data_IF_135573617657
#
_entry.id   IF_135573617657
#
_cell.length_a   1.000
_cell.length_b   1.000
_cell.length_c   1.000
_cell.angle_alpha   90.00
_cell.angle_beta   90.00
_cell.angle_gamma   90.00
#
_symmetry.space_group_name_H-M   'P 1'
#
loop_
_entity.id
_entity.type
_entity.pdbx_description
1 polymer ?
#
# COMPACT_ATOMS: atom_id res chain seq x y z
N UNK A 1 -2.90 11.03 29.96
CA UNK A 1 -4.15 11.30 29.24
C UNK A 1 -4.93 10.04 29.34
N UNK A 2 -6.13 9.98 29.18
CA UNK A 2 -7.06 9.46 28.80
C UNK A 2 -6.82 9.22 27.57
N UNK A 3 -6.35 8.08 27.04
CA UNK A 3 -6.66 7.92 25.64
C UNK A 3 -8.13 7.36 25.38
N UNK A 4 -8.72 7.94 24.67
CA UNK A 4 -10.75 7.56 24.11
C UNK A 4 -10.19 6.83 23.18
N UNK A 5 -10.98 5.80 23.08
CA UNK A 5 -10.75 4.76 22.38
C UNK A 5 -12.18 5.09 21.75
N UNK A 6 -11.43 5.23 19.91
CA UNK A 6 -13.12 6.18 19.06
C UNK A 6 -14.00 4.93 18.83
N UNK A 7 -15.19 4.98 19.62
CA UNK A 7 -16.46 4.26 19.37
C UNK A 7 -16.90 4.07 18.11
N UNK A 8 -16.21 4.50 16.57
CA UNK A 8 -16.73 4.25 15.17
C UNK A 8 -15.25 2.68 15.07
N UNK A 9 -14.71 2.62 16.03
CA UNK A 9 -13.68 1.64 15.73
C UNK A 9 -14.26 0.07 14.98
N UNK A 10 -13.57 -0.97 14.73
CA UNK A 10 -13.95 -2.56 14.31
C UNK A 10 -13.83 -3.03 15.66
N UNK A 11 -14.53 -3.59 16.19
CA UNK A 11 -14.86 -4.95 16.77
C UNK A 11 -13.37 -4.68 17.04
N UNK A 12 -12.36 -5.43 16.02
CA UNK A 12 -11.09 -6.19 16.32
C UNK A 12 -10.41 -5.02 16.47
N UNK A 13 -10.25 -4.07 16.22
CA UNK A 13 -9.49 -2.61 16.65
C UNK A 13 -10.28 -2.42 17.69
N UNK A 14 -11.33 -2.79 18.60
CA UNK A 14 -11.42 -2.15 20.16
C UNK A 14 -10.35 -3.31 20.77
N UNK A 15 -10.53 -4.64 20.57
CA UNK A 15 -10.21 -5.74 21.36
C UNK A 15 -8.11 -5.24 21.69
N UNK A 16 -7.91 -4.75 20.55
CA UNK A 16 -6.49 -4.16 20.56
C UNK A 16 -6.13 -3.65 20.92
N UNK A 17 -7.23 -2.29 20.79
CA UNK A 17 -7.05 -0.83 21.45
C UNK A 17 -7.17 -0.96 22.93
N UNK A 18 -7.82 -1.69 23.86
CA UNK A 18 -8.56 -1.51 24.89
C UNK A 18 -7.32 -3.06 25.63
N UNK A 19 -6.61 -3.52 25.28
CA UNK A 19 -5.53 -4.75 25.20
C UNK A 19 -4.15 -3.67 25.32
N UNK A 20 -3.98 -2.99 24.54
CA UNK A 20 -2.61 -2.30 24.71
C UNK A 20 -2.51 -0.89 25.99
N UNK A 21 -4.02 -0.53 25.59
CA UNK A 21 -4.52 0.23 27.02
C UNK A 21 -4.28 0.07 28.45
N UNK A 22 -4.31 -1.39 28.40
CA UNK A 22 -4.61 -2.00 29.53
C UNK A 22 -2.79 -2.55 30.28
N UNK A 23 -2.68 -2.37 29.23
CA UNK A 23 -0.99 -3.06 29.28
C UNK A 23 0.09 -1.45 29.67
N UNK A 24 -0.04 -0.43 29.30
CA UNK A 24 0.50 0.77 29.87
C UNK A 24 0.13 1.20 31.29
N UNK A 25 -1.36 0.96 31.24
CA UNK A 25 -1.72 1.14 32.82
C UNK A 25 -1.07 0.46 33.36
N UNK A 26 -1.07 -1.01 33.68
CA UNK A 26 -0.63 -1.90 34.01
C UNK A 26 1.21 -1.25 34.37
N UNK A 27 2.08 -0.65 33.31
CA UNK A 27 3.00 -0.24 33.28
C UNK A 27 3.44 0.84 34.11
N UNK A 28 2.14 1.93 34.34
CA UNK A 28 2.24 3.43 34.87
C UNK A 28 2.08 3.43 36.21
N UNK A 29 0.90 2.17 36.96
CA UNK A 29 0.25 2.05 38.28
C UNK A 29 1.88 1.49 39.37
N UNK A 30 2.08 2.08 40.26
CA UNK A 30 2.94 0.96 41.10
C UNK A 30 1.77 0.18 41.89
N UNK A 31 1.15 -0.21 41.96
CA UNK A 31 -0.26 -0.53 42.55
C UNK A 31 -0.32 -1.88 41.61
N UNK A 32 0.31 -2.65 41.06
CA UNK A 32 0.32 -4.05 40.19
C UNK A 32 -0.73 -4.27 39.63
N UNK A 33 -1.39 -3.43 38.96
CA UNK A 33 -2.59 -4.06 37.84
C UNK A 33 -2.11 -5.10 37.18
N UNK A 34 -3.02 -6.34 36.62
CA UNK A 34 -2.84 -7.04 35.94
C UNK A 34 -2.62 -6.41 34.26
N UNK A 35 -1.56 -6.91 33.67
CA UNK A 35 -1.52 -6.88 32.00
C UNK A 35 -2.30 -7.20 31.31
N UNK A 36 -2.80 -6.75 30.18
CA UNK A 36 -4.11 -7.72 29.37
C UNK A 36 -3.98 -9.21 28.99
N UNK A 37 -5.14 -9.83 29.04
CA UNK A 37 -5.15 -11.05 28.84
C UNK A 37 -5.06 -11.54 27.17
N UNK A 38 -3.60 -11.29 26.55
CA UNK A 38 -3.74 -11.63 25.41
C UNK A 38 -4.04 -12.96 24.78
N UNK A 39 -4.03 -14.01 25.78
CA UNK A 39 -4.57 -15.70 25.26
C UNK A 39 -6.04 -15.32 25.00
N UNK A 40 -6.98 -14.65 26.48
CA UNK A 40 -7.84 -14.50 26.00
C UNK A 40 -8.50 -13.99 24.81
N UNK A 41 -7.70 -12.48 24.49
CA UNK A 41 -8.10 -11.49 23.33
C UNK A 41 -7.82 -12.27 21.95
N UNK A 42 -6.88 -12.80 21.94
CA UNK A 42 -6.20 -13.29 20.71
C UNK A 42 -7.36 -15.00 20.58
N UNK A 43 -7.95 -15.65 20.92
CA UNK A 43 -8.90 -16.31 21.19
C UNK A 43 -9.86 -15.88 21.00
N UNK A 44 -10.75 -14.87 21.39
CA UNK A 44 -11.92 -14.08 20.39
C UNK A 44 -12.10 -13.91 19.46
N UNK A 45 -10.61 -13.06 18.93
CA UNK A 45 -10.08 -12.82 17.21
C UNK A 45 -10.31 -13.82 16.46
N UNK A 46 -9.66 -14.86 17.21
CA UNK A 46 -10.11 -16.10 16.23
C UNK A 46 -11.05 -16.68 16.17
N UNK A 47 -11.83 -16.70 17.06
CA UNK A 47 -13.24 -17.21 17.08
C UNK A 47 -14.14 -16.14 15.97
N UNK A 48 -14.24 -15.23 16.26
CA UNK A 48 -15.23 -14.15 15.35
C UNK A 48 -14.32 -14.62 13.76
N UNK A 49 -13.52 -15.02 13.32
CA UNK A 49 -13.09 -14.92 12.24
C UNK A 49 -12.99 -16.64 11.83
N UNK A 50 -13.43 -17.52 12.53
CA UNK A 50 -13.53 -18.86 12.29
C UNK A 50 -14.99 -19.10 11.79
N UNK A 51 -15.60 -19.52 10.26
CA UNK A 51 -16.97 -19.91 10.20
C UNK A 51 -17.58 -21.32 10.80
N UNK A 52 -16.67 -21.76 11.73
CA UNK A 52 -16.84 -23.24 12.93
C UNK A 52 -18.10 -22.76 14.56
N UNK A 53 -17.12 -21.42 14.38
CA UNK A 53 -17.50 -20.87 15.69
C UNK A 53 -18.91 -20.35 16.14
N UNK A 54 -19.60 -20.55 16.94
CA UNK A 54 -20.65 -19.89 17.41
C UNK A 54 -20.32 -17.99 17.17
N UNK A 55 -19.26 -17.91 17.37
CA UNK A 55 -18.78 -16.18 17.66
C UNK A 55 -18.44 -15.69 16.70
N UNK A 56 -18.37 -16.60 15.30
CA UNK A 56 -18.63 -16.17 13.78
C UNK A 56 -19.35 -15.07 13.26
N UNK A 57 -18.47 -14.13 12.66
CA UNK A 57 -19.07 -12.55 12.05
C UNK A 57 -18.68 -12.37 10.87
N UNK A 58 -18.93 -12.74 9.81
CA UNK A 58 -18.65 -12.51 8.61
C UNK A 58 -18.57 -10.46 8.39
N UNK A 59 -17.64 -10.38 7.85
CA UNK A 59 -17.90 -8.81 7.23
C UNK A 59 -18.64 -8.27 5.72
N UNK A 60 -19.34 -7.79 6.18
CA UNK A 60 -20.60 -7.53 5.32
C UNK A 60 -20.58 -6.56 4.44
N UNK A 61 -20.42 -5.18 5.42
CA UNK A 61 -20.33 -3.66 5.12
C UNK A 61 -19.01 -3.16 5.95
N UNK A 62 -18.62 -2.49 5.33
CA UNK A 62 -17.22 -1.40 5.75
C UNK A 62 -17.99 -0.18 6.60
N UNK A 63 -19.78 0.11 6.22
CA UNK A 63 -19.80 1.19 7.59
C UNK A 63 -20.41 0.52 8.78
N UNK A 64 -21.18 -0.31 8.56
CA UNK A 64 -22.19 -1.07 9.96
C UNK A 64 -21.78 -2.72 9.79
N UNK A 65 -21.64 -2.53 11.32
CA UNK A 65 -21.79 -3.85 11.89
C UNK A 65 -23.13 -4.50 12.05
N UNK A 66 -23.03 -6.07 12.23
CA UNK A 66 -24.56 -6.46 12.59
C UNK A 66 -25.25 -6.11 13.85
N UNK A 67 -24.71 -5.30 14.72
CA UNK A 67 -25.75 -5.02 15.54
C UNK A 67 -26.15 -3.29 15.45
N UNK A 68 -25.80 -2.82 14.54
CA UNK A 68 -25.51 -1.41 13.75
C UNK A 68 -27.23 -1.71 12.62
N UNK A 69 -27.45 -2.47 12.30
CA UNK A 69 -28.56 -2.61 11.31
C UNK A 69 -29.85 -2.95 11.86
N UNK A 70 -30.69 -2.53 11.42
CA UNK A 70 -32.46 -2.52 11.89
C UNK A 70 -32.81 -3.78 11.74
N UNK A 71 -32.85 -4.09 12.55
CA UNK A 71 -33.48 -6.15 13.28
C UNK A 71 -34.57 -6.64 12.01
N UNK A 72 -35.14 -6.08 11.42
CA UNK A 72 -35.89 -6.80 10.56
C UNK A 72 -35.39 -6.40 8.83
N UNK A 73 -34.90 -5.51 8.64
CA UNK A 73 -33.44 -5.50 7.64
C UNK A 73 -32.43 -6.47 7.70
N UNK A 74 -32.06 -6.88 8.92
CA UNK A 74 -30.80 -7.74 9.25
C UNK A 74 -31.52 -9.15 8.99
N UNK A 75 -32.74 -9.11 9.48
CA UNK A 75 -33.35 -10.38 9.34
C UNK A 75 -33.79 -10.82 8.22
N UNK A 76 -34.51 -10.63 7.38
CA UNK A 76 -34.69 -10.72 6.14
C UNK A 76 -34.09 -10.22 4.65
N UNK A 77 -33.02 -9.37 4.75
CA UNK A 77 -32.39 -8.86 4.04
C UNK A 77 -30.68 -9.79 4.24
N UNK A 78 -30.10 -8.97 4.73
CA UNK A 78 -28.98 -9.01 5.17
C UNK A 78 -28.52 -10.45 5.15
N UNK A 79 -28.95 -10.86 6.54
CA UNK A 79 -28.30 -12.36 6.63
C UNK A 79 -28.72 -13.61 5.16
N UNK A 80 -30.13 -13.79 4.79
CA UNK A 80 -29.93 -14.22 3.45
C UNK A 80 -29.02 -13.82 2.56
N UNK A 81 -28.74 -12.57 2.15
CA UNK A 81 -27.75 -12.18 1.41
C UNK A 81 -26.34 -12.79 1.81
N UNK A 82 -25.81 -12.32 2.85
CA UNK A 82 -24.59 -12.72 3.73
C UNK A 82 -24.59 -14.76 3.24
N UNK A 83 -25.71 -15.45 3.23
CA UNK A 83 -25.73 -16.93 3.21
C UNK A 83 -25.40 -17.12 1.77
N UNK A 84 -25.74 -16.71 0.85
CA UNK A 84 -25.49 -16.73 -0.54
C UNK A 84 -23.97 -16.59 -0.61
N UNK A 85 -23.57 -15.33 0.06
CA UNK A 85 -22.43 -14.31 -0.75
C UNK A 85 -21.11 -15.51 -0.06
N UNK A 86 -21.42 -15.85 1.34
CA UNK A 86 -20.25 -16.75 1.54
C UNK A 86 -20.21 -17.92 1.19
N UNK A 87 -21.31 -18.19 0.00
CA UNK A 87 -21.20 -19.54 -1.13
C UNK A 87 -20.23 -18.98 -1.52
N UNK A 88 -19.75 -17.52 -2.64
CA UNK A 88 -19.38 -17.05 -3.37
C UNK A 88 -17.65 -16.38 -3.19
N UNK A 89 -17.34 -16.09 -1.91
CA UNK A 89 -16.43 -15.41 -1.37
C UNK A 89 -15.30 -16.56 -1.03
N UNK A 90 -14.29 -15.64 -1.35
CA UNK A 90 -13.66 -17.23 -1.50
C UNK A 90 -12.67 -17.23 0.48
N UNK A 91 -12.85 -16.67 1.50
CA UNK A 91 -12.90 -16.59 2.79
C UNK A 91 -14.48 -16.15 3.07
N UNK A 92 -15.28 -17.09 3.84
CA UNK A 92 -16.67 -16.76 4.64
C UNK A 92 -16.97 -15.08 5.38
N UNK A 93 -15.35 -15.00 5.52
CA UNK A 93 -15.39 -13.56 6.43
C UNK A 93 -15.51 -12.56 5.24
N UNK A 94 -15.34 -13.01 4.07
CA UNK A 94 -15.47 -11.57 2.81
C UNK A 94 -16.10 -11.17 2.29
N UNK A 95 -17.87 -11.50 2.65
CA UNK A 95 -18.73 -11.24 2.10
C UNK A 95 -18.59 -9.47 1.41
N UNK A 96 -17.97 -8.59 1.98
CA UNK A 96 -17.53 -7.21 2.32
C UNK A 96 -17.21 -6.90 0.94
N UNK A 97 -16.43 -7.94 0.19
CA UNK A 97 -15.53 -7.96 -1.37
C UNK A 97 -16.51 -7.85 -2.32
N UNK A 98 -17.66 -9.18 -1.89
CA UNK A 98 -18.41 -8.95 -3.15
C UNK A 98 -19.22 -7.79 -3.10
N UNK A 99 -19.66 -7.15 -1.51
CA UNK A 99 -20.58 -6.53 -1.45
C UNK A 99 -20.11 -4.91 -2.41
N UNK A 100 -18.54 -4.52 -2.23
CA UNK A 100 -18.02 -3.52 -2.94
C UNK A 100 -18.14 -3.74 -4.57
N UNK A 101 -18.00 -5.29 -4.95
CA UNK A 101 -17.80 -5.32 -6.38
C UNK A 101 -18.78 -5.32 -7.01
N UNK A 102 -20.07 -5.68 -6.26
CA UNK A 102 -21.72 -5.43 -6.63
C UNK A 102 -22.03 -3.68 -7.07
N UNK A 103 -21.23 -3.22 -5.89
CA UNK A 103 -21.98 -2.14 -5.63
C UNK A 103 -21.48 -0.75 -6.77
N UNK A 104 -20.21 -1.50 -7.05
CA UNK A 104 -18.98 -0.86 -8.05
C UNK A 104 -19.80 -0.72 -9.43
N UNK A 105 -19.79 -2.30 -9.49
CA UNK A 105 -20.47 -2.74 -10.97
C UNK A 105 -21.68 -1.99 -11.10
N UNK A 106 -22.51 -2.02 -10.13
CA UNK A 106 -23.81 -1.44 -10.46
C UNK A 106 -24.05 -0.08 -10.67
N UNK A 107 -23.37 0.87 -9.42
CA UNK A 107 -23.09 2.34 -9.75
C UNK A 107 -22.25 3.10 -10.05
N UNK A 108 -20.76 2.59 -9.94
CA UNK A 108 -19.41 2.94 -10.91
C UNK A 108 -19.73 3.74 -12.41
N UNK A 109 -20.08 1.77 -13.07
CA UNK A 109 -20.42 1.38 -13.95
C UNK A 109 -21.67 1.73 -14.44
N UNK A 110 -22.39 2.06 -14.19
CA UNK A 110 -24.14 2.11 -15.21
C UNK A 110 -23.42 4.30 -14.66
N UNK A 111 -23.00 5.12 -13.50
CA UNK A 111 -23.09 6.42 -13.77
C UNK A 111 -22.00 6.45 -14.94
N UNK A 112 -21.42 5.94 -14.82
CA UNK A 112 -20.00 6.29 -15.93
C UNK A 112 -20.10 5.85 -17.45
N UNK A 113 -21.28 4.68 -17.31
CA UNK A 113 -21.69 4.58 -18.91
C UNK A 113 -23.08 5.48 -19.10
N UNK A 114 -23.74 6.29 -18.31
CA UNK A 114 -24.79 7.17 -18.45
C UNK A 114 -23.81 8.66 -19.10
N UNK A 115 -22.85 8.66 -18.36
CA UNK A 115 -22.05 9.91 -18.88
C UNK A 115 -21.54 9.92 -19.78
N UNK A 116 -21.42 8.93 -20.17
CA UNK A 116 -20.95 8.65 -21.88
C UNK A 116 -22.63 8.69 -22.73
N UNK A 117 -23.00 8.30 -22.19
CA UNK A 117 -24.84 8.51 -23.03
C UNK A 117 -25.26 10.25 -23.19
N UNK A 118 -25.11 10.79 -22.00
CA UNK A 118 -26.14 11.96 -21.66
C UNK A 118 -25.26 12.60 -20.70
N UNK A 119 -24.04 13.15 -21.19
CA UNK A 119 -23.29 13.70 -20.35
C UNK A 119 -23.55 15.23 -19.69
N UNK A 120 -23.58 15.45 -18.31
CA UNK A 120 -24.19 16.72 -17.38
C UNK A 120 -22.67 17.13 -16.75
N UNK A 121 -22.29 17.93 -16.72
CA UNK A 121 -20.87 17.97 -15.93
C UNK A 121 -21.14 18.28 -14.28
N UNK A 122 -22.34 18.36 -13.72
CA UNK A 122 -22.51 18.25 -12.36
C UNK A 122 -22.71 16.37 -11.84
N UNK A 123 -22.78 15.46 -13.03
CA UNK A 123 -23.28 14.51 -12.85
C UNK A 123 -21.72 13.79 -13.21
N UNK A 124 -20.69 14.34 -13.94
CA UNK A 124 -19.64 13.79 -13.71
C UNK A 124 -18.62 14.83 -12.48
N UNK A 125 -18.91 15.70 -11.28
CA UNK A 125 -18.63 16.21 -10.47
C UNK A 125 -18.87 14.92 -9.38
N UNK A 126 -20.46 14.65 -9.56
CA UNK A 126 -21.19 13.49 -7.96
C UNK A 126 -20.29 12.37 -8.55
N UNK A 127 -20.30 12.18 -9.58
CA UNK A 127 -19.75 10.73 -10.18
C UNK A 127 -17.85 10.67 -9.64
N UNK A 128 -17.06 11.73 -10.22
CA UNK A 128 -15.63 11.80 -9.57
C UNK A 128 -15.38 11.59 -7.89
N UNK A 129 -16.60 12.64 -7.20
CA UNK A 129 -16.63 12.62 -5.95
C UNK A 129 -16.70 10.97 -5.33
N UNK A 130 -17.56 10.56 -5.68
CA UNK A 130 -18.64 9.34 -5.44
C UNK A 130 -16.92 7.90 -5.63
N UNK A 131 -16.28 8.40 -6.87
CA UNK A 131 -15.47 7.30 -6.97
C UNK A 131 -14.51 7.73 -6.18
N UNK A 132 -14.26 8.63 -6.28
CA UNK A 132 -12.69 8.89 -4.92
C UNK A 132 -13.14 8.51 -3.95
N UNK A 133 -14.47 8.79 -3.31
CA UNK A 133 -14.91 8.11 -2.11
C UNK A 133 -14.91 6.93 -1.75
N UNK A 134 -14.74 5.81 -2.38
CA UNK A 134 -14.65 4.05 -3.25
C UNK A 134 -13.32 3.83 -3.19
N UNK A 135 -12.34 4.98 -3.41
CA UNK A 135 -11.03 4.72 -3.90
C UNK A 135 -10.06 3.47 -2.93
N UNK A 136 -10.26 4.05 -1.67
CA UNK A 136 -9.78 3.57 -0.80
C UNK A 136 -9.92 2.23 -0.30
N UNK A 137 -11.15 1.90 -0.47
CA UNK A 137 -11.61 0.53 -0.21
C UNK A 137 -11.32 -0.67 -1.55
N UNK A 138 -11.78 -0.05 -2.61
CA UNK A 138 -11.05 -0.47 -3.72
C UNK A 138 -9.75 -1.10 -3.86
N UNK A 139 -9.06 -0.21 -3.86
CA UNK A 139 -7.60 -0.11 -3.31
C UNK A 139 -6.99 -1.29 -2.86
N UNK A 140 -7.86 -1.47 -1.52
CA UNK A 140 -7.34 -2.44 -0.63
C UNK A 140 -8.12 -4.03 -1.06
N UNK A 141 -9.26 -3.73 -1.64
CA UNK A 141 -9.52 -4.95 -2.13
C UNK A 141 -8.61 -5.50 -3.04
N UNK A 142 -8.66 -4.40 -4.02
CA UNK A 142 -7.45 -5.11 -5.34
C UNK A 142 -6.28 -5.38 -4.37
N UNK A 143 -6.04 -5.04 -3.52
CA UNK A 143 -4.22 -5.33 -2.30
C UNK A 143 -4.72 -6.87 -2.31
N UNK A 144 -5.39 -7.05 -1.49
CA UNK A 144 -6.02 -8.40 -1.44
C UNK A 144 -6.34 -9.21 -2.49
N UNK A 145 -6.75 -9.43 -3.26
CA UNK A 145 -6.84 -10.00 -4.57
C UNK A 145 -5.45 -10.49 -5.31
N UNK A 146 -4.90 -9.51 -5.18
CA UNK A 146 -3.57 -9.64 -6.35
C UNK A 146 -2.11 -10.15 -5.25
N UNK A 147 -2.70 -10.23 -3.68
CA UNK A 147 -1.72 -10.96 -3.21
C UNK A 147 -2.17 -12.60 -2.99
N UNK A 148 -3.20 -12.64 -2.74
CA UNK A 148 -4.06 -13.85 -2.68
C UNK A 148 -4.63 -14.92 -4.09
N UNK A 149 -4.53 -14.45 -4.62
CA UNK A 149 -4.87 -14.80 -6.04
C UNK A 149 -6.22 -14.44 -6.38
N UNK A 150 -6.98 -13.60 -6.05
CA UNK A 150 -8.05 -13.43 -6.11
C UNK A 150 -8.87 -13.88 -4.84
N UNK A 151 -10.69 -12.96 -4.86
CA UNK A 151 -11.18 -12.94 -3.56
C UNK A 151 -12.24 -13.30 -3.86
N UNK A 152 -12.47 -14.41 -4.78
CA UNK A 152 -13.93 -15.42 -4.82
C UNK A 152 -13.37 -16.66 -5.48
N UNK A 153 -14.29 -17.90 -4.88
CA UNK A 153 -14.43 -18.83 -5.15
C UNK A 153 -13.71 -19.66 -6.32
N UNK A 154 -13.03 -20.52 -6.76
CA UNK A 154 -12.64 -20.92 -8.03
C UNK A 154 -13.57 -20.84 -8.86
N UNK A 155 -15.17 -21.39 -8.46
CA UNK A 155 -16.08 -21.59 -9.33
C UNK A 155 -16.52 -20.34 -9.87
N UNK A 156 -15.90 -19.30 -9.32
CA UNK A 156 -16.03 -18.13 -10.19
C UNK A 156 -15.23 -17.08 -10.70
N UNK A 157 -13.96 -18.39 -10.58
CA UNK A 157 -12.45 -17.38 -11.38
C UNK A 157 -12.96 -16.54 -12.38
N UNK A 158 -13.84 -17.01 -13.36
CA UNK A 158 -14.29 -16.22 -14.64
C UNK A 158 -14.30 -14.78 -14.17
N UNK A 159 -15.13 -14.40 -13.09
CA UNK A 159 -15.75 -13.34 -13.31
C UNK A 159 -15.01 -12.72 -12.14
N UNK A 160 -14.17 -13.05 -11.01
CA UNK A 160 -13.03 -12.72 -10.23
C UNK A 160 -11.33 -12.10 -11.11
N UNK A 161 -11.70 -12.68 -12.43
CA UNK A 161 -10.17 -12.42 -13.20
C UNK A 161 -10.74 -11.30 -14.35
N UNK A 162 -12.31 -11.23 -14.54
CA UNK A 162 -12.58 -10.03 -15.22
C UNK A 162 -12.91 -8.59 -14.52
N UNK A 163 -13.68 -8.72 -13.66
CA UNK A 163 -13.89 -7.66 -12.77
C UNK A 163 -12.88 -6.52 -12.74
N UNK A 164 -11.50 -6.72 -12.15
CA UNK A 164 -10.26 -5.59 -12.52
C UNK A 164 -10.37 -5.08 -13.72
N UNK A 165 -10.58 -5.68 -15.30
CA UNK A 165 -10.33 -4.82 -15.68
C UNK A 165 -11.47 -4.35 -16.57
N UNK A 166 -12.47 -3.91 -15.64
CA UNK A 166 -14.06 -3.11 -16.04
C UNK A 166 -13.64 -1.87 -14.95
N UNK A 167 -12.89 -2.14 -13.32
CA UNK A 167 -13.44 -1.28 -12.51
C UNK A 167 -11.83 -0.44 -12.41
N UNK A 168 -10.86 -1.55 -12.57
CA UNK A 168 -9.86 -0.62 -12.28
C UNK A 168 -9.46 0.95 -13.13
N UNK A 169 -9.79 1.16 -14.18
CA UNK A 169 -9.81 2.50 -15.01
C UNK A 169 -10.85 3.17 -14.47
N UNK A 170 -11.56 2.56 -14.11
CA UNK A 170 -13.12 3.81 -13.27
C UNK A 170 -12.64 4.10 -11.62
N UNK A 171 -11.46 3.45 -11.60
CA UNK A 171 -11.48 3.76 -10.01
C UNK A 171 -10.03 4.71 -10.18
N UNK A 172 -9.32 4.83 -10.93
CA UNK A 172 -8.20 5.90 -11.74
C UNK A 172 -6.70 4.61 -11.76
N UNK A 173 -7.33 3.24 -11.17
CA UNK A 173 -6.02 2.06 -11.72
C UNK A 173 -5.68 2.06 -12.93
N UNK A 174 -4.73 1.64 -13.68
CA UNK A 174 -4.15 1.23 -14.71
C UNK A 174 -4.19 0.04 -14.92
N UNK A 175 -4.43 -0.61 -15.59
CA UNK A 175 -4.26 -2.82 -15.98
C UNK A 175 -2.97 -3.18 -15.53
N UNK A 176 -3.29 -4.34 -14.49
CA UNK A 176 -2.45 -4.89 -14.45
C UNK A 176 -1.33 -3.70 -13.43
N UNK A 177 -1.34 -2.52 -13.28
CA UNK A 177 0.11 -1.69 -13.02
C UNK A 177 0.10 -1.77 -11.11
N UNK A 178 -0.99 -1.81 -10.53
CA UNK A 178 -1.00 -2.16 -9.40
C UNK A 178 0.14 -3.38 -8.56
N UNK A 179 -0.65 -4.37 -9.84
CA UNK A 179 0.11 -6.03 -9.35
C UNK A 179 1.74 -5.92 -9.64
N UNK A 180 2.01 -5.21 -10.68
CA UNK A 180 3.40 -5.21 -11.30
C UNK A 180 4.14 -4.21 -10.50
N UNK A 181 3.71 -3.08 -10.00
CA UNK A 181 4.50 -2.42 -9.13
C UNK A 181 4.51 -2.81 -7.80
N UNK A 182 3.05 -3.08 -7.39
CA UNK A 182 2.90 -3.66 -5.44
C UNK A 182 4.09 -4.95 -5.53
N UNK A 183 3.56 -6.07 -6.34
CA UNK A 183 3.56 -7.00 -5.66
C UNK A 183 5.17 -7.29 -6.28
N UNK A 184 5.26 -6.77 -7.57
CA UNK A 184 6.44 -7.80 -8.38
C UNK A 184 7.60 -6.66 -7.84
N UNK A 185 7.57 -5.54 -7.75
CA UNK A 185 8.52 -4.71 -7.70
C UNK A 185 8.70 -4.13 -6.07
N UNK A 186 7.45 -3.20 -5.65
CA UNK A 186 7.58 -3.02 -4.02
C UNK A 186 7.99 -3.92 -3.36
N UNK A 187 7.11 -5.16 -3.41
CA UNK A 187 7.39 -5.94 -2.19
C UNK A 187 8.43 -6.71 -2.28
N UNK A 188 8.94 -6.49 -3.61
CA UNK A 188 10.67 -7.48 -3.68
C UNK A 188 11.83 -6.44 -3.06
N UNK A 189 11.36 -5.27 -3.35
CA UNK A 189 12.69 -4.25 -2.96
C UNK A 189 12.71 -3.78 -1.70
N UNK A 190 11.45 -3.78 -0.73
CA UNK A 190 11.38 -3.54 0.68
C UNK A 190 11.82 -2.18 1.09
N UNK A 191 11.00 -1.21 -0.16
CA UNK A 191 11.33 0.04 0.16
C UNK A 191 13.00 0.72 0.29
N UNK A 192 13.64 -0.05 -0.03
CA UNK A 192 15.37 -0.42 -0.06
C UNK A 192 15.68 0.33 -1.40
N UNK A 193 16.79 0.50 -1.97
CA UNK A 193 17.39 1.49 -2.92
C UNK A 193 17.49 1.38 -4.31
N UNK A 194 16.92 0.02 -4.61
CA UNK A 194 16.21 -0.49 -6.12
C UNK A 194 14.81 -0.06 -5.96
N UNK A 195 13.91 0.27 -4.86
CA UNK A 195 12.30 0.36 -4.83
C UNK A 195 12.51 1.76 -5.87
N UNK A 196 11.75 1.83 -7.00
CA UNK A 196 11.19 2.71 -7.71
C UNK A 196 10.59 3.85 -6.63
N UNK A 197 9.53 3.43 -5.62
CA UNK A 197 8.68 3.96 -4.37
C UNK A 197 9.27 4.55 -3.49
N UNK A 198 10.91 4.15 -3.41
CA UNK A 198 11.59 4.29 -2.32
C UNK A 198 11.47 5.59 -1.82
N UNK A 199 11.16 5.82 -0.60
CA UNK A 199 11.33 7.18 0.40
C UNK A 199 12.83 7.33 1.04
N UNK A 200 13.82 6.35 0.88
CA UNK A 200 15.13 6.49 1.60
C UNK A 200 15.92 7.62 1.46
N UNK A 201 16.37 7.80 0.37
CA UNK A 201 17.31 9.17 -0.51
C UNK A 201 16.37 10.39 -0.21
N UNK A 202 15.22 10.67 0.26
CA UNK A 202 14.51 11.82 0.35
C UNK A 202 14.74 12.43 1.88
N UNK A 203 14.51 13.48 2.12
CA UNK A 203 14.62 13.73 3.22
C UNK A 203 13.02 13.94 3.67
N UNK A 204 12.35 13.27 4.42
CA UNK A 204 11.23 12.49 4.36
C UNK A 204 10.34 13.55 5.23
N UNK A 205 10.61 14.75 5.92
CA UNK A 205 9.63 15.34 6.55
C UNK A 205 10.26 16.99 5.44
N UNK A 206 10.77 16.77 4.46
CA UNK A 206 10.78 18.09 3.21
C UNK A 206 9.48 18.25 2.72
N UNK A 207 8.94 19.44 2.44
CA UNK A 207 7.75 19.01 1.26
C UNK A 207 8.41 19.59 -0.19
N UNK A 208 9.45 20.55 -0.52
CA UNK A 208 10.18 20.45 -1.54
C UNK A 208 10.55 18.36 -2.19
N UNK A 209 11.19 18.03 -1.18
CA UNK A 209 11.36 16.44 -1.34
C UNK A 209 10.29 15.62 -1.29
N UNK A 210 9.44 15.59 -1.11
CA UNK A 210 7.78 15.21 -1.07
C UNK A 210 7.24 15.48 -2.76
N UNK A 211 7.52 16.63 -2.76
CA UNK A 211 7.43 17.48 -4.04
C UNK A 211 7.80 16.50 -5.26
N UNK A 212 8.74 16.29 -5.44
CA UNK A 212 10.17 15.91 -5.88
C UNK A 212 9.85 14.06 -6.17
N UNK A 213 9.14 13.98 -4.93
CA UNK A 213 9.02 12.28 -4.88
C UNK A 213 8.09 11.95 -5.88
N UNK A 214 6.30 12.64 -5.88
CA UNK A 214 5.24 12.80 -6.26
C UNK A 214 5.59 12.83 -7.37
N UNK A 215 6.31 13.91 -7.74
CA UNK A 215 6.68 14.31 -9.73
C UNK A 215 7.09 12.92 -10.52
N UNK A 216 8.11 12.57 -9.69
CA UNK A 216 9.10 12.08 -10.27
C UNK A 216 7.76 10.71 -10.60
N UNK A 217 7.34 10.11 -9.68
CA UNK A 217 6.58 8.94 -10.06
C UNK A 217 5.15 9.32 -11.17
N UNK A 218 4.23 10.04 -10.32
CA UNK A 218 3.60 10.40 -11.65
C UNK A 218 3.92 11.03 -13.29
N UNK A 219 4.89 11.37 -13.18
CA UNK A 219 5.94 11.50 -14.51
C UNK A 219 6.76 10.52 -15.38
N UNK A 220 7.59 9.36 -14.61
CA UNK A 220 8.20 8.43 -15.31
C UNK A 220 7.68 7.12 -14.62
N UNK A 221 6.88 6.96 -14.18
CA UNK A 221 6.77 5.21 -13.65
C UNK A 221 6.36 4.51 -14.93
N UNK A 222 5.41 4.95 -15.38
CA UNK A 222 4.99 4.09 -16.93
C UNK A 222 6.50 3.60 -17.78
N UNK A 223 7.64 4.66 -17.70
CA UNK A 223 8.71 3.72 -18.41
C UNK A 223 9.36 3.11 -17.29
N UNK A 224 9.61 3.86 -15.69
CA UNK A 224 10.81 3.11 -15.08
C UNK A 224 10.75 1.77 -14.50
N UNK A 225 9.18 1.39 -14.61
CA UNK A 225 9.18 -0.08 -14.21
C UNK A 225 9.18 -0.89 -15.27
N UNK A 226 8.79 -0.72 -16.40
CA UNK A 226 9.35 -1.63 -17.38
C UNK A 226 10.89 -2.31 -17.50
N UNK A 227 11.60 -0.58 -17.10
CA UNK A 227 12.89 -0.55 -17.37
C UNK A 227 13.80 -1.10 -16.25
N UNK A 228 13.00 -1.17 -14.86
CA UNK A 228 13.76 -1.64 -14.06
C UNK A 228 13.64 -3.12 -14.28
N UNK A 229 12.40 -4.01 -14.37
CA UNK A 229 12.38 -5.53 -15.08
C UNK A 229 13.25 -5.76 -16.00
N UNK A 230 13.33 -4.84 -17.12
CA UNK A 230 14.63 -5.25 -17.78
C UNK A 230 16.25 -5.24 -17.49
N UNK A 231 16.43 -4.65 -16.48
CA UNK A 231 17.85 -4.65 -15.69
C UNK A 231 17.76 -5.51 -14.79
N UNK A 232 16.45 -5.72 -13.96
CA UNK A 232 16.83 -7.33 -13.04
C UNK A 232 16.60 -8.54 -14.28
N UNK A 233 16.69 -8.49 -15.63
CA UNK A 233 16.86 -9.38 -16.68
C UNK A 233 15.35 -10.26 -16.42
N UNK A 234 14.26 -9.57 -16.08
CA UNK A 234 13.23 -10.30 -16.11
C UNK A 234 12.31 -9.77 -17.33
N UNK A 235 12.54 -10.15 -18.67
CA UNK A 235 12.16 -8.87 -19.59
C UNK A 235 10.69 -9.48 -19.93
N UNK A 236 9.76 -10.59 -19.62
CA UNK A 236 8.35 -11.07 -19.69
C UNK A 236 7.80 -10.06 -19.10
N UNK A 237 8.10 -9.66 -17.71
CA UNK A 237 7.42 -8.59 -16.94
C UNK A 237 7.48 -7.39 -17.67
N UNK A 238 8.68 -6.70 -17.95
CA UNK A 238 8.99 -5.29 -18.35
C UNK A 238 8.05 -5.34 -19.63
N UNK A 239 7.86 -6.81 -20.37
CA UNK A 239 6.82 -6.37 -21.77
C UNK A 239 5.15 -5.91 -21.12
N UNK A 240 4.73 -7.40 -20.28
CA UNK A 240 3.88 -7.20 -19.83
C UNK A 240 3.23 -5.66 -19.15
N UNK A 241 4.43 -5.31 -17.95
CA UNK A 241 4.03 -4.10 -17.85
C UNK A 241 4.04 -2.71 -18.79
N UNK A 242 4.95 -2.77 -19.33
CA UNK A 242 4.87 -1.93 -20.41
C UNK A 242 3.59 -1.78 -21.20
N UNK A 243 3.11 -2.79 -21.94
CA UNK A 243 1.86 -3.51 -22.94
C UNK A 243 0.54 -2.86 -22.16
N UNK A 244 0.31 -3.36 -20.43
CA UNK A 244 -0.63 -2.96 -19.87
C UNK A 244 -0.95 -1.34 -19.79
N UNK A 245 0.08 -0.95 -19.15
CA UNK A 245 0.68 0.44 -19.21
C UNK A 245 -0.05 1.58 -20.74
N UNK A 246 0.93 1.08 -21.82
CA UNK A 246 0.66 1.40 -23.33
C UNK A 246 -1.15 1.48 -23.36
N UNK A 247 -1.49 0.27 -22.64
CA UNK A 247 -3.14 -0.01 -23.40
C UNK A 247 -3.60 1.39 -22.26
N UNK A 248 -3.55 1.56 -21.31
CA UNK A 248 -4.13 2.18 -20.52
C UNK A 248 -4.33 3.19 -21.40
N UNK A 249 -3.15 3.94 -21.76
CA UNK A 249 -3.15 5.16 -22.28
C UNK A 249 -4.02 5.46 -23.81
N UNK A 250 -3.59 4.35 -24.44
CA UNK A 250 -4.32 4.64 -25.45
C UNK A 250 -5.76 4.41 -25.24
N UNK A 251 -6.12 3.30 -24.71
CA UNK A 251 -7.79 3.28 -23.95
C UNK A 251 -8.56 5.27 -23.53
N UNK A 252 -7.48 5.26 -22.61
CA UNK A 252 -7.84 6.71 -22.19
C UNK A 252 -8.20 7.84 -23.29
N UNK A 253 -7.00 7.55 -24.66
CA UNK A 253 -6.84 8.90 -25.39
C UNK A 253 -8.06 8.73 -26.53
N UNK A 254 -8.45 7.23 -26.71
CA UNK A 254 -9.41 6.70 -27.63
C UNK A 254 -10.45 7.79 -27.00
N UNK A 255 -10.91 7.23 -25.33
CA UNK A 255 -12.05 7.57 -25.16
C UNK A 255 -12.28 8.87 -25.04
N UNK A 256 -10.88 9.49 -24.76
CA UNK A 256 -10.98 11.41 -24.25
C UNK A 256 -11.23 12.00 -26.01
N UNK A 257 -11.13 11.24 -26.63
CA UNK A 257 -10.75 11.75 -28.19
C UNK A 257 -11.65 11.71 -29.30
N UNK A 258 -12.10 10.77 -29.32
CA UNK A 258 -12.98 9.89 -29.97
C UNK A 258 -14.47 9.36 -30.17
N UNK A 259 -14.87 9.02 -28.25
CA UNK A 259 -15.55 9.32 -27.76
C UNK A 259 -16.62 10.32 -27.15
N UNK A 260 -16.09 10.81 -26.07
CA UNK A 260 -16.14 12.17 -25.21
C UNK A 260 -15.78 12.64 -24.36
N UNK A 261 -14.53 14.29 -24.68
CA UNK A 261 -13.67 14.39 -23.81
C UNK A 261 -14.42 14.23 -22.45
N UNK A 262 -15.33 15.13 -22.71
CA UNK A 262 -15.84 15.96 -21.20
C UNK A 262 -16.28 14.76 -19.88
N UNK A 263 -16.85 13.58 -20.38
CA UNK A 263 -17.42 11.99 -19.81
C UNK A 263 -15.79 11.46 -19.54
N UNK A 264 -15.32 11.95 -20.07
CA UNK A 264 -13.85 11.07 -20.12
C UNK A 264 -12.63 11.83 -19.01
N UNK A 265 -12.78 12.90 -18.60
CA UNK A 265 -12.06 13.55 -18.24
C UNK A 265 -12.92 13.76 -16.27
N UNK A 266 -14.29 13.08 -16.26
CA UNK A 266 -14.88 12.56 -14.96
C UNK A 266 -14.96 11.10 -15.13
N UNK A 267 -14.74 10.54 -15.88
CA UNK A 267 -15.04 9.30 -15.53
C UNK A 267 -13.32 8.26 -15.60
N UNK A 268 -12.43 9.10 -16.11
CA UNK A 268 -11.11 7.97 -16.37
C UNK A 268 -10.03 9.09 -15.97
N UNK A 269 -9.91 9.90 -16.67
CA UNK A 269 -8.48 10.92 -16.15
C UNK A 269 -7.94 11.57 -14.96
N UNK A 270 -9.75 12.54 -14.13
CA UNK A 270 -9.91 12.74 -12.92
C UNK A 270 -9.13 11.47 -11.75
N UNK A 271 -10.60 10.66 -11.91
CA UNK A 271 -9.69 9.22 -10.49
C UNK A 271 -8.37 8.80 -10.72
N UNK A 272 -7.46 8.82 -11.90
CA UNK A 272 -6.44 8.19 -12.77
C UNK A 272 -5.31 9.08 -11.83
N UNK A 273 -5.51 10.78 -12.14
CA UNK A 273 -4.63 11.34 -11.85
C UNK A 273 -4.51 11.64 -9.75
N UNK A 274 -6.14 11.33 -9.78
CA UNK A 274 -6.20 11.32 -8.11
C UNK A 274 -5.47 10.38 -7.36
N UNK A 275 -6.23 9.07 -7.78
CA UNK A 275 -5.84 7.91 -7.00
C UNK A 275 -4.11 7.74 -7.28
N UNK A 276 -3.40 7.88 -8.58
CA UNK A 276 -1.69 8.09 -8.09
C UNK A 276 -0.94 9.30 -7.43
N UNK A 277 -1.72 10.18 -7.25
CA UNK A 277 -1.35 11.00 -5.94
C UNK A 277 -1.86 10.66 -4.96
N UNK A 278 -2.73 9.80 -4.49
CA UNK A 278 -3.48 9.47 -2.81
C UNK A 278 -2.19 7.68 -2.87
N UNK A 279 -2.22 7.18 -4.21
CA UNK A 279 -1.37 6.47 -3.54
C UNK A 279 0.34 6.86 -2.80
N UNK A 280 0.71 7.44 -3.90
CA UNK A 280 2.09 8.61 -3.21
C UNK A 280 2.36 9.16 -2.15
N UNK A 281 0.84 9.66 -1.73
CA UNK A 281 0.72 10.07 -0.10
C UNK A 281 0.54 8.87 0.54
N UNK A 282 -0.11 7.99 0.46
CA UNK A 282 -0.29 7.01 1.29
C UNK A 282 1.44 6.13 1.29
N UNK A 283 2.12 5.76 0.47
CA UNK A 283 3.06 5.01 0.59
C UNK A 283 4.19 6.21 0.97
N UNK A 284 4.11 7.17 0.92
CA UNK A 284 5.08 8.07 2.15
C UNK A 284 4.78 8.02 2.95
N UNK A 285 3.82 7.94 3.73
CA UNK A 285 3.28 7.98 4.90
C UNK A 285 3.43 6.74 5.48
N UNK A 286 3.32 5.57 5.11
CA UNK A 286 4.10 4.07 5.50
C UNK A 286 4.95 4.41 5.77
N UNK A 287 6.34 4.88 4.95
CA UNK A 287 7.32 4.73 4.94
C UNK A 287 8.41 6.23 4.73
N UNK A 288 7.77 7.13 5.92
CA UNK A 288 8.24 8.39 6.46
C UNK A 288 8.97 8.22 7.67
N UNK A 289 9.21 7.03 8.38
CA UNK A 289 10.29 6.82 9.49
C UNK A 289 10.56 5.87 9.35
N UNK A 290 11.80 5.94 8.51
CA UNK A 290 12.37 4.92 8.49
C UNK A 290 13.73 4.56 9.38
N UNK A 291 13.93 3.54 10.33
CA UNK A 291 15.08 4.13 11.04
C UNK A 291 16.06 3.68 10.45
N UNK A 292 17.16 4.48 10.86
CA UNK A 292 18.53 5.11 10.19
C UNK A 292 19.70 3.97 10.71
N UNK A 293 19.33 2.96 11.48
CA UNK A 293 20.09 1.93 12.10
C UNK A 293 19.94 0.94 11.54
N UNK A 294 18.50 0.46 11.19
CA UNK A 294 18.32 -0.94 10.79
C UNK A 294 17.45 -0.90 9.89
N UNK A 295 17.61 -0.33 8.81
CA UNK A 295 16.46 0.45 7.50
C UNK A 295 15.88 -0.98 7.01
N UNK A 296 16.45 -2.12 6.74
CA UNK A 296 16.24 -3.35 5.97
C UNK A 296 15.23 -4.14 6.54
N UNK A 297 14.85 -4.04 8.17
CA UNK A 297 13.80 -4.36 8.95
C UNK A 297 12.79 -3.97 8.76
N UNK A 298 11.79 -4.92 8.36
CA UNK A 298 10.27 -4.82 8.22
C UNK A 298 9.65 -4.10 9.26
N UNK A 299 10.25 -4.26 10.70
CA UNK A 299 9.59 -3.73 12.00
C UNK A 299 9.94 -1.84 11.73
N UNK A 300 11.19 -1.84 11.21
CA UNK A 300 11.79 -0.32 11.08
C UNK A 300 11.97 0.46 10.01
N UNK A 301 11.48 -0.33 8.67
CA UNK A 301 11.08 0.56 7.76
C UNK A 301 9.49 0.54 7.53
N UNK A 302 8.56 0.43 7.94
CA UNK A 302 7.02 0.62 8.38
C UNK A 302 6.47 0.61 9.57
N UNK A 303 5.42 1.37 9.56
CA UNK A 303 4.81 1.78 10.61
C UNK A 303 3.59 0.61 10.87
N UNK A 304 2.95 0.63 12.26
CA UNK A 304 1.45 0.24 12.54
C UNK A 304 0.58 1.59 13.09
N UNK A 305 -0.66 1.40 12.34
CA UNK A 305 -1.55 2.35 12.80
C UNK A 305 -2.78 1.84 13.34
N UNK A 306 -2.89 1.85 14.56
CA UNK A 306 -4.39 1.05 15.25
C UNK A 306 -5.30 1.89 15.27
N UNK A 307 -6.66 1.96 15.58
CA UNK A 307 -7.29 2.70 16.00
C UNK A 307 -7.93 3.99 15.18
N UNK A 308 -7.81 3.44 13.94
CA UNK A 308 -8.07 4.14 12.45
C UNK A 308 -9.04 4.41 11.89
N UNK A 309 -10.16 4.93 11.25
CA UNK A 309 -10.69 4.93 9.99
C UNK A 309 -10.60 3.65 8.99
N UNK A 310 -8.86 4.03 8.54
CA UNK A 310 -8.32 3.31 7.73
C UNK A 310 -8.69 2.26 7.67
N UNK A 311 -9.12 1.18 8.73
CA UNK A 311 -8.90 0.04 9.24
C UNK A 311 -9.69 -0.71 8.81
N UNK A 312 -11.34 0.36 9.40
CA UNK A 312 -12.70 -0.25 9.09
C UNK A 312 -12.62 0.05 7.32
N UNK A 313 -12.25 0.76 7.06
CA UNK A 313 -12.66 1.17 5.54
C UNK A 313 -11.90 0.88 4.51
N UNK A 314 -10.53 0.63 5.12
CA UNK A 314 -9.56 -0.17 4.14
C UNK A 314 -8.64 -1.62 4.70
N UNK A 315 -9.89 -2.51 5.10
CA UNK A 315 -9.27 -3.66 5.56
C UNK A 315 -8.16 -3.41 6.31
N UNK A 316 -8.37 -3.06 7.36
CA UNK A 316 -6.82 -3.15 8.54
C UNK A 316 -5.45 -2.78 7.74
N UNK A 317 -5.41 -2.01 6.66
CA UNK A 317 -4.60 -1.49 6.09
C UNK A 317 -3.67 -0.75 6.89
N UNK A 318 -3.86 -0.54 8.29
CA UNK A 318 -3.03 0.15 9.02
C UNK A 318 -1.97 -0.79 9.58
N UNK A 319 -2.30 -1.98 9.65
CA UNK A 319 -1.48 -2.87 10.19
C UNK A 319 -0.11 -3.43 9.15
N UNK A 320 0.09 -2.48 8.62
CA UNK A 320 1.38 -2.72 7.31
C UNK A 320 2.47 -2.88 7.89
N UNK A 321 2.97 -2.89 8.99
CA UNK A 321 4.28 -3.70 9.35
C UNK A 321 3.95 -5.45 9.49
N UNK A 322 2.23 -5.88 9.75
CA UNK A 322 2.18 -6.96 9.83
C UNK A 322 2.60 -7.52 8.24
N UNK A 323 2.19 -6.96 7.40
CA UNK A 323 1.23 -6.94 5.41
C UNK A 323 2.94 -6.97 5.15
N UNK A 324 4.10 -6.32 5.26
CA UNK A 324 5.74 -7.02 4.67
C UNK A 324 5.86 -7.86 5.74
N UNK A 325 6.23 -8.23 6.62
CA UNK A 325 6.23 -9.65 7.56
C UNK A 325 5.50 -10.63 6.64
N UNK A 326 4.39 -10.34 6.69
CA UNK A 326 3.95 -11.62 5.41
C UNK A 326 2.66 -10.92 4.51
N UNK A 327 3.14 -10.81 3.54
CA UNK A 327 2.33 -9.97 2.05
C UNK A 327 0.39 -10.81 2.11
N UNK A 328 0.83 -12.06 2.22
CA UNK A 328 0.13 -13.17 1.83
C UNK A 328 -1.51 -13.61 3.04
N UNK A 329 -0.81 -12.55 4.23
CA UNK A 329 -1.76 -12.90 5.14
C UNK A 329 -3.13 -12.25 4.82
N UNK A 330 -4.28 -12.55 5.60
CA UNK A 330 -5.69 -12.45 5.43
C UNK A 330 -5.92 -11.12 6.36
N UNK A 331 -6.28 -10.32 5.73
CA UNK A 331 -6.92 -9.07 6.79
C UNK A 331 -7.12 -9.06 8.17
N UNK A 332 -7.99 -9.67 8.24
CA UNK A 332 -8.41 -9.86 9.41
C UNK A 332 -7.69 -10.61 10.59
N UNK A 333 -6.47 -11.29 10.23
CA UNK A 333 -5.66 -11.61 10.82
C UNK A 333 -4.30 -10.81 11.00
N UNK A 334 -4.63 -9.72 11.05
CA UNK A 334 -3.69 -8.88 10.99
C UNK A 334 -3.20 -8.29 12.51
N UNK A 335 -4.53 -7.85 12.71
CA UNK A 335 -5.24 -7.71 14.42
C UNK A 335 -4.59 -8.93 15.36
N UNK A 336 -4.88 -10.15 15.17
CA UNK A 336 -4.31 -11.68 15.67
C UNK A 336 -3.34 -11.73 15.74
N UNK A 337 -2.13 -11.34 14.57
CA UNK A 337 -0.65 -11.55 14.40
C UNK A 337 -0.09 -10.65 15.29
N UNK A 338 -0.64 -9.41 15.34
CA UNK A 338 -0.09 -8.28 16.31
C UNK A 338 -0.29 -8.17 17.69
N UNK A 339 -1.16 -9.14 18.06
CA UNK A 339 -0.86 -9.51 19.94
C UNK A 339 -0.03 -10.48 19.75
N UNK A 340 0.36 -11.85 19.02
CA UNK A 340 0.52 -12.90 19.05
C UNK A 340 2.08 -12.17 19.23
N UNK A 341 2.65 -10.98 18.81
CA UNK A 341 4.08 -10.54 18.22
C UNK A 341 4.24 -9.65 19.03
N UNK A 342 3.83 -9.04 19.94
CA UNK A 342 4.41 -7.96 20.83
C UNK A 342 5.61 -8.22 21.12
N UNK A 343 5.43 -9.25 21.65
CA UNK A 343 7.06 -9.13 22.03
C UNK A 343 8.34 -8.66 20.64
N UNK A 344 8.41 -9.24 19.57
CA UNK A 344 8.72 -9.39 18.45
C UNK A 344 8.74 -8.05 17.94
N UNK A 345 7.65 -7.09 17.75
CA UNK A 345 7.43 -5.57 17.76
C UNK A 345 8.47 -5.00 18.65
N UNK A 346 8.28 -5.33 20.02
CA UNK A 346 9.08 -4.60 20.90
C UNK A 346 10.31 -4.99 20.85
N UNK A 347 10.89 -6.01 20.79
CA UNK A 347 12.25 -6.29 20.12
C UNK A 347 13.05 -5.89 18.97
N UNK A 348 11.69 -5.47 18.08
CA UNK A 348 12.34 -5.04 16.39
C UNK A 348 12.48 -3.54 16.70
N UNK A 349 12.04 -3.02 17.64
CA UNK A 349 11.76 -1.56 18.22
C UNK A 349 10.68 -1.30 17.16
N UNK A 350 9.57 -1.41 16.14
CA UNK A 350 8.34 -1.35 16.05
C UNK A 350 8.16 0.36 16.38
N UNK A 351 7.37 0.88 15.05
CA UNK A 351 6.84 2.24 15.64
C UNK A 351 4.90 1.84 15.28
N UNK A 352 4.40 1.97 16.53
CA UNK A 352 2.95 1.63 16.35
C UNK A 352 2.24 3.07 16.57
N UNK A 353 1.15 3.86 15.81
CA UNK A 353 0.82 5.08 16.16
C UNK A 353 -0.62 4.34 16.70
N UNK A 354 -1.74 5.62 17.07
CA UNK A 354 -3.02 4.88 17.72
C UNK A 354 -3.66 6.87 17.21
N UNK A 355 -5.02 6.60 15.94
CA UNK A 355 -5.55 7.66 16.03
C UNK A 355 -4.92 8.77 15.19
N UNK A 356 -4.31 7.86 13.97
CA UNK A 356 -3.93 8.98 12.89
C UNK A 356 -3.27 8.09 11.47
N UNK A 357 -4.35 8.53 10.80
CA UNK A 357 -3.85 7.81 9.09
C UNK A 357 -2.91 8.23 8.65
N UNK A 358 -2.24 7.79 7.35
CA UNK A 358 -0.82 7.94 6.72
C UNK A 358 -1.48 9.08 6.12
N UNK A 359 -2.05 9.80 5.57
CA UNK A 359 -2.64 11.28 4.71
C UNK A 359 -2.18 12.41 5.94
N UNK A 360 -2.79 12.05 7.63
CA UNK A 360 -2.04 12.84 8.32
C UNK A 360 -1.36 12.80 8.94
N UNK A 361 -0.69 11.58 8.88
CA UNK A 361 0.99 11.49 8.86
C UNK A 361 1.52 11.98 8.45
N UNK A 362 1.70 11.79 7.29
CA UNK A 362 2.11 12.47 6.19
C UNK A 362 2.50 14.06 6.32
N UNK A 363 0.96 14.50 6.90
CA UNK A 363 1.10 15.70 6.99
C UNK A 363 1.63 16.38 8.26
N UNK A 364 1.63 15.31 9.26
CA UNK A 364 2.39 16.16 10.34
C UNK A 364 3.65 15.85 10.30
N UNK A 365 4.30 14.88 9.65
CA UNK A 365 5.80 14.68 9.60
C UNK A 365 6.49 16.07 8.30
N UNK A 366 5.18 16.53 7.52
CA UNK A 366 5.65 17.46 6.41
C UNK A 366 5.90 18.85 7.49
N UNK A 367 5.09 18.71 8.78
CA UNK A 367 4.90 20.11 9.05
C UNK A 367 5.73 20.26 10.33
N UNK A 368 6.77 18.82 10.30
CA UNK A 368 7.68 18.26 11.52
C UNK A 368 7.26 18.57 12.96
N UNK A 369 5.94 18.06 13.23
CA UNK A 369 5.10 18.18 13.89
C UNK A 369 5.57 16.83 15.24
N UNK A 370 6.60 16.78 15.22
CA UNK A 370 6.93 15.13 16.02
C UNK A 370 6.93 15.56 17.50
N UNK A 371 6.83 15.95 18.00
CA UNK A 371 6.55 16.14 19.45
C UNK A 371 4.80 15.84 19.62
N UNK A 372 3.96 16.73 18.48
CA UNK A 372 2.37 16.08 18.41
C UNK A 372 2.21 14.72 18.59
N UNK A 373 2.79 13.58 17.61
CA UNK A 373 3.21 12.65 17.37
C UNK A 373 3.17 11.83 18.20
N UNK A 374 4.50 12.56 19.07
CA UNK A 374 5.22 11.56 20.43
C UNK A 374 4.18 11.60 21.48
N UNK A 375 3.28 12.65 21.48
CA UNK A 375 2.42 12.71 22.53
C UNK A 375 0.60 12.37 22.57
N UNK A 376 0.61 12.47 21.30
CA UNK A 376 -1.13 12.20 20.57
C UNK A 376 -1.16 10.98 20.07
N UNK A 377 -0.38 10.48 19.60
CA UNK A 377 -0.51 9.28 18.54
C UNK A 377 0.82 7.71 19.08
N UNK A 378 1.67 8.21 19.02
CA UNK A 378 2.58 7.13 19.49
C UNK A 378 2.73 6.44 20.57
N UNK A 379 2.38 5.28 20.74
CA UNK A 379 2.14 3.98 21.28
C UNK A 379 3.60 3.92 22.05
N UNK A 380 4.20 4.12 22.72
CA UNK A 380 5.66 3.76 23.24
C UNK A 380 5.21 1.97 23.67
N UNK A 381 6.32 1.51 22.86
CA UNK A 381 6.82 -0.33 23.62
C UNK A 381 8.17 -0.64 23.85
N UNK A 382 7.98 -1.77 24.21
CA UNK A 382 9.60 -1.96 24.63
C UNK A 382 10.36 -0.69 24.97
N UNK A 383 11.98 -0.60 24.82
CA UNK A 383 12.87 0.72 25.26
C UNK A 383 12.10 2.20 25.15
N UNK A 384 10.86 2.42 24.10
CA UNK A 384 10.62 3.59 24.01
C UNK A 384 9.80 3.70 25.35
N UNK A 385 9.07 2.91 26.46
CA UNK A 385 8.24 3.29 27.52
C UNK A 385 9.33 3.77 28.07
N UNK A 386 10.46 4.01 28.51
CA UNK A 386 11.81 4.64 29.23
C UNK A 386 11.74 5.95 28.65
N UNK A 387 11.40 6.38 27.79
CA UNK A 387 11.80 7.52 26.82
C UNK A 387 10.81 8.98 27.00
N UNK A 388 11.32 9.98 27.26
CA UNK A 388 10.01 11.20 27.42
C UNK A 388 9.77 11.80 26.36
N UNK A 389 8.68 12.33 26.50
CA UNK A 389 7.55 12.83 25.29
C UNK A 389 8.85 13.30 23.93
N UNK A 390 10.01 14.16 24.49
CA UNK A 390 10.94 14.81 23.73
C UNK A 390 11.35 14.29 23.09
N UNK A 391 12.51 12.90 24.31
CA UNK A 391 12.97 12.02 23.00
C UNK A 391 12.42 11.21 21.86
N UNK A 392 11.06 10.67 22.19
CA UNK A 392 10.47 10.22 21.39
C UNK A 392 10.30 10.81 20.25
N UNK A 393 10.16 12.36 20.23
CA UNK A 393 9.61 13.47 19.03
C UNK A 393 11.44 13.54 18.38
N UNK A 394 12.18 12.97 19.23
CA UNK A 394 13.60 13.66 18.44
C UNK A 394 13.88 11.95 18.04
N UNK A 395 13.76 10.96 18.22
CA UNK A 395 13.50 9.85 17.85
C UNK A 395 12.89 9.91 16.58
N UNK A 396 11.86 10.24 16.54
CA UNK A 396 10.86 9.90 15.01
C UNK A 396 11.73 10.92 13.95
N UNK A 397 12.18 12.10 14.75
CA UNK A 397 13.06 13.29 13.82
C UNK A 397 14.20 12.44 13.08
N UNK A 398 14.96 11.87 14.05
CA UNK A 398 16.19 11.04 13.14
C UNK A 398 15.67 10.24 11.93
N UNK A 399 14.40 9.51 12.03
CA UNK A 399 13.90 8.72 11.10
C UNK A 399 13.19 9.39 10.13
N UNK A 400 13.54 10.29 9.55
CA UNK A 400 12.92 11.39 8.69
C UNK A 400 14.18 11.55 7.79
N UNK A 401 15.62 11.47 7.94
CA UNK A 401 16.65 11.71 6.90
C UNK A 401 17.15 11.17 6.06
N UNK A 402 17.26 11.74 5.30
CA UNK A 402 17.77 11.25 3.99
C UNK A 402 18.80 10.28 4.22
N UNK A 403 18.97 8.87 3.66
CA UNK A 403 20.18 8.16 3.91
C UNK A 403 20.91 9.10 2.25
N UNK A 404 22.69 9.19 2.70
CA UNK A 404 23.76 9.50 1.93
C UNK A 404 23.48 7.59 0.86
N UNK A 405 24.19 8.22 -0.45
CA UNK A 405 24.56 6.91 -0.84
C UNK A 405 26.02 6.21 0.14
N UNK A 406 26.64 6.00 0.69
CA UNK A 406 27.39 5.36 1.27
C UNK A 406 26.71 5.17 2.38
N UNK A 407 25.37 5.85 3.31
CA UNK A 407 24.58 4.68 4.32
C UNK A 407 23.95 3.55 3.34
N UNK A 408 23.67 4.04 2.24
CA UNK A 408 22.55 2.56 1.39
C UNK A 408 23.55 1.30 1.08
N UNK A 409 25.09 1.63 0.88
CA UNK A 409 26.23 1.00 0.32
C UNK A 409 26.16 -0.15 1.41
N UNK A 410 26.49 0.63 2.81
CA UNK A 410 26.48 -0.11 4.42
C UNK A 410 25.55 -0.65 5.15
N UNK A 411 24.33 -0.28 4.88
CA UNK A 411 23.16 -0.74 5.53
C UNK A 411 22.37 -1.63 4.69
N UNK A 412 22.43 -1.82 3.50
CA UNK A 412 21.47 -2.60 2.55
C UNK A 412 22.78 -3.58 1.97
N UNK A 413 24.12 -3.73 2.42
CA UNK A 413 25.04 -4.71 2.12
C UNK A 413 24.92 -4.17 0.21
N UNK A 414 24.88 -3.66 -0.11
CA UNK A 414 25.36 -3.16 -1.66
C UNK A 414 26.48 -3.17 -1.55
N UNK A 415 27.39 -4.27 -2.36
CA UNK A 415 28.70 -4.07 -2.87
C UNK A 415 28.72 -3.38 -3.82
N UNK A 416 29.68 -2.02 -3.65
CA UNK A 416 30.35 -0.83 -4.84
C UNK A 416 30.21 -1.86 -6.57
N UNK A 417 29.23 -1.87 -7.10
CA UNK A 417 29.37 -2.02 -8.27
C UNK A 417 30.87 -1.50 -8.48
N UNK A 418 31.98 -2.94 -8.82
CA UNK A 418 33.16 -2.26 -9.31
C UNK A 418 32.83 -1.82 -10.90
N UNK A 419 33.63 -0.56 -10.59
CA UNK A 419 32.79 0.17 -12.09
C UNK A 419 33.37 -0.93 -13.63
N UNK A 420 32.30 -1.21 -13.94
CA UNK A 420 32.01 -1.57 -15.49
C UNK A 420 31.47 -0.25 -15.89
N UNK A 421 32.08 0.18 -16.67
CA UNK A 421 32.20 1.72 -17.56
C UNK A 421 30.62 1.07 -18.26
N UNK A 422 29.89 1.96 -18.19
CA UNK A 422 28.59 2.11 -18.64
C UNK A 422 28.68 1.95 -20.14
N UNK A 423 28.01 0.73 -20.66
CA UNK A 423 27.85 0.22 -21.56
C UNK A 423 27.89 0.79 -22.82
N UNK A 424 27.59 2.23 -22.48
CA UNK A 424 27.51 3.60 -23.86
C UNK A 424 28.49 4.18 -23.95
N UNK A 425 30.23 3.87 -23.25
CA UNK A 425 31.23 4.16 -23.36
C UNK A 425 31.66 3.10 -24.27
N UNK A 426 31.47 1.95 -24.31
CA UNK A 426 32.05 0.65 -25.07
C UNK A 426 31.48 0.66 -26.34
N UNK A 427 30.40 1.68 -26.67
CA UNK A 427 30.15 1.44 -27.94
C UNK A 427 30.64 3.26 -28.92
N UNK A 428 30.95 4.08 -28.24
CA UNK A 428 31.64 5.08 -28.73
C UNK A 428 32.98 4.71 -28.80
N UNK A 429 34.03 4.05 -28.29
CA UNK A 429 35.45 3.53 -28.28
C UNK A 429 35.21 2.47 -29.33
N UNK A 430 34.43 1.64 -29.87
CA UNK A 430 34.33 0.89 -31.24
C UNK A 430 34.00 1.36 -32.30
N UNK A 431 33.64 2.85 -31.89
CA UNK A 431 33.24 3.33 -33.88
C UNK A 431 34.76 5.13 -33.77
N UNK A 432 34.93 4.62 -32.69
CA UNK A 432 36.01 6.00 -33.03
C UNK A 432 37.64 5.13 -33.02
N UNK A 433 37.88 4.17 -32.44
CA UNK A 433 39.18 3.72 -32.52
C UNK A 433 39.02 2.52 -34.11
N UNK A 434 38.06 2.45 -35.01
CA UNK A 434 38.33 2.13 -36.51
C UNK A 434 38.55 2.87 -37.19
N UNK A 435 38.99 4.26 -36.74
CA UNK A 435 39.51 5.42 -37.74
C UNK A 435 40.73 5.68 -37.85
N UNK A 436 41.65 5.18 -36.41
CA UNK A 436 43.17 6.08 -36.75
C UNK A 436 43.89 4.75 -36.65
N UNK A 437 44.23 4.13 -37.77
CA UNK A 437 45.68 3.51 -38.29
C UNK A 437 46.14 3.45 -39.53
N UNK A 438 46.42 4.48 -39.85
CA UNK A 438 46.99 4.52 -41.13
C UNK A 438 48.41 4.83 -41.21
N UNK A 439 49.16 4.16 -41.90
CA UNK A 439 51.20 4.03 -42.41
C UNK A 439 52.16 3.46 -41.30
N UNK A 440 52.51 2.14 -41.68
CA UNK A 440 53.96 2.06 -42.01
C UNK A 440 54.20 1.15 -42.46
N UNK A 441 54.64 1.45 -43.72
CA UNK A 441 55.85 1.10 -44.65
C UNK A 441 56.30 -0.64 -45.15
N UNK A 442 56.68 -0.83 -46.55
CA UNK A 442 56.39 -2.23 -47.28
C UNK A 442 58.06 -2.86 -46.81
N UNK A 443 58.43 -3.94 -46.40
CA UNK A 443 59.22 -5.01 -46.82
C UNK A 443 58.95 -5.97 -47.95
N UNK A 444 60.57 -6.10 -48.77
CA UNK A 444 60.18 -6.50 -49.82
C UNK A 444 60.93 -8.06 -49.62
N UNK A 445 60.13 -8.72 -50.67
CA UNK A 445 60.41 -10.15 -51.93
C UNK A 445 61.07 -11.67 -51.26
N UNK A 446 60.11 -12.13 -51.10
CA UNK A 446 60.74 -13.84 -51.87
C UNK A 446 59.51 -14.36 -52.79
N UNK A 447 60.17 -14.68 -54.01
CA UNK A 447 59.57 -15.56 -54.47
C UNK A 447 59.75 -17.60 -54.62
N UNK A 448 58.90 -17.97 -55.11
CA UNK A 448 59.53 -19.31 -55.72
C UNK A 448 57.98 -19.92 -56.42
N UNK A 449 58.31 -20.29 -57.23
CA UNK A 449 57.30 -21.10 -58.28
C UNK A 449 55.54 -21.48 -58.34
#
# INVERSE_FOLDING_TARGET
>A
MARTVDPYLTGPDLVVSKNLLQDLEALATAAGQDPADDEKDIKHLLAINDPKSPEFVPTVFTTWDDKDLNPTINKYLVKPYTKIAMGIVRHPTDVVFLTHILLYMTVNLSSAAYLYYNFHWYHGVVHTVYTVWCAGAFTLLMHNHIHNGGVLKKEYAWFDLSFPYLLEPLMGHTWDSYYYHHVKHHHVEGNGPDDLSSTIRYQRDSPFDFACYVGRFLLFIWAELPLYFLRKGKSRLALQSCVSEMANYAFFYFMATKVHFGASMFVLLLPFGIMRLGLMIGNWGQHALVDEVDPDSDFRSSITLIDVPSNRFCFNDGYHTAHHLNPRRHWRDAPVHFLQSKEAYSNGRALVFHNIDYMMLTIRVLKKQYLYLAENCLIPIGDQTNMSKQELADMLRTKTKAFTEEDIRQKFGIKARSGRKSGWASWTEKIVGGLSGSLSTPMVKEATE
#
